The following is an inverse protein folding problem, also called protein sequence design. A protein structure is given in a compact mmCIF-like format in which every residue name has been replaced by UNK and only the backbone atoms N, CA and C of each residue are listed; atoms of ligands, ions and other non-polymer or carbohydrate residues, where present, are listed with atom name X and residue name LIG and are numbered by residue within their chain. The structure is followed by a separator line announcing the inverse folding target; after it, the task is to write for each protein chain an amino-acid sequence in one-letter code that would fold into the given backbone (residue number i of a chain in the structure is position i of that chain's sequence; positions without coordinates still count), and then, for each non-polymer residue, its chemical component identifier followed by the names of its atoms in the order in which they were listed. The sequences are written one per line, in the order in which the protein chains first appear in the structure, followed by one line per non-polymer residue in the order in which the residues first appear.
data_IF_688407897873
#
_entry.id   IF_688407897873
#
_cell.length_a   1.000
_cell.length_b   1.000
_cell.length_c   1.000
_cell.angle_alpha   90.00
_cell.angle_beta   90.00
_cell.angle_gamma   90.00
#
_symmetry.space_group_name_H-M   'P 1'
#
loop_
_entity.id
_entity.type
_entity.pdbx_description
1 polymer ?
#
# COMPACT_ATOMS: atom_id res chain seq x y z
N UNK A 1 15.81 19.52 -7.25
CA UNK A 1 17.19 19.52 -7.17
C UNK A 1 17.42 18.09 -8.06
N UNK A 2 17.82 18.43 -9.10
CA UNK A 2 17.97 16.88 -10.04
C UNK A 2 17.49 18.19 -11.65
N UNK A 3 17.70 17.04 -12.70
CA UNK A 3 16.97 17.66 -13.79
C UNK A 3 15.31 17.43 -14.41
N UNK A 4 14.75 18.68 -15.06
CA UNK A 4 14.07 18.88 -15.93
C UNK A 4 13.09 20.25 -15.26
N UNK A 5 11.68 20.54 -14.76
CA UNK A 5 11.00 21.64 -14.38
C UNK A 5 9.33 21.03 -15.04
N UNK A 6 8.89 22.49 -15.09
CA UNK A 6 7.64 22.57 -15.16
C UNK A 6 7.44 22.72 -17.02
N UNK A 7 6.85 21.44 -18.00
CA UNK A 7 6.84 21.74 -19.45
C UNK A 7 8.00 21.34 -19.91
N UNK A 8 9.20 20.64 -19.26
CA UNK A 8 10.44 20.14 -19.88
C UNK A 8 10.07 18.65 -20.43
N UNK A 9 10.35 19.21 -21.82
CA UNK A 9 10.01 17.68 -22.80
C UNK A 9 11.28 16.70 -23.15
N UNK A 10 12.50 17.13 -22.40
CA UNK A 10 13.53 16.66 -22.85
C UNK A 10 14.20 15.04 -22.15
N UNK A 11 15.09 14.53 -22.41
CA UNK A 11 15.23 13.90 -21.45
C UNK A 11 15.97 13.61 -20.45
N UNK A 12 15.90 13.62 -18.97
CA UNK A 12 16.13 14.04 -17.72
C UNK A 12 17.07 13.27 -16.86
N UNK A 13 18.21 12.96 -17.02
CA UNK A 13 19.31 12.13 -16.55
C UNK A 13 19.32 11.64 -17.67
N UNK A 14 20.93 10.39 -17.38
CA UNK A 14 21.04 9.07 -18.24
C UNK A 14 21.11 7.97 -17.46
N UNK A 15 20.89 6.87 -17.99
CA UNK A 15 21.51 5.18 -17.45
C UNK A 15 22.80 5.71 -17.01
N UNK A 16 22.87 4.85 -15.18
CA UNK A 16 23.89 5.05 -14.50
C UNK A 16 24.28 6.82 -13.95
N UNK A 17 23.61 7.90 -14.10
CA UNK A 17 24.02 9.21 -13.46
C UNK A 17 23.26 9.05 -11.98
N UNK A 18 23.58 9.44 -11.32
CA UNK A 18 23.24 9.98 -9.64
C UNK A 18 22.96 11.18 -9.39
N UNK A 19 22.03 11.24 -8.42
CA UNK A 19 21.20 12.50 -7.96
C UNK A 19 21.68 12.02 -6.54
N UNK A 20 22.54 12.77 -5.61
CA UNK A 20 22.56 12.81 -4.61
C UNK A 20 22.69 13.35 -3.62
N UNK A 21 21.83 13.78 -2.10
CA UNK A 21 22.12 14.41 -1.57
C UNK A 21 22.13 14.12 -0.32
N UNK A 22 23.44 14.75 0.57
CA UNK A 22 23.57 14.44 2.32
C UNK A 22 23.27 15.45 2.55
N UNK A 23 22.56 15.70 3.69
CA UNK A 23 21.94 16.61 5.24
C UNK A 23 23.28 16.46 5.75
N UNK A 24 24.40 17.02 5.52
CA UNK A 24 25.59 16.71 6.70
C UNK A 24 25.48 17.21 7.81
N UNK A 25 23.66 17.79 8.27
CA UNK A 25 23.51 18.19 9.67
C UNK A 25 21.94 18.26 9.58
N UNK A 26 21.52 17.68 10.85
CA UNK A 26 20.02 18.14 10.45
C UNK A 26 18.83 17.11 9.64
N UNK A 27 18.21 17.29 9.20
CA UNK A 27 17.13 16.62 8.14
C UNK A 27 17.14 16.91 6.64
N UNK A 28 16.21 16.63 5.70
CA UNK A 28 16.04 17.28 4.55
C UNK A 28 14.59 17.26 4.53
N UNK A 29 14.39 18.42 4.13
CA UNK A 29 12.46 18.69 3.83
C UNK A 29 12.70 19.40 2.74
N UNK A 30 11.42 18.88 2.31
CA UNK A 30 10.82 19.09 0.79
C UNK A 30 9.13 19.55 1.34
N UNK A 31 8.99 20.96 0.98
CA UNK A 31 7.80 21.34 1.23
C UNK A 31 7.35 22.12 -0.31
N UNK A 32 5.82 21.97 -0.46
CA UNK A 32 5.64 22.42 -1.70
C UNK A 32 4.58 23.56 -1.53
N UNK A 33 4.73 24.34 -2.60
CA UNK A 33 3.89 25.59 -1.91
C UNK A 33 2.46 25.40 -1.83
N UNK A 34 1.46 26.46 -1.69
CA UNK A 34 0.15 26.84 -1.54
C UNK A 34 -0.50 26.80 -3.04
N UNK A 35 0.34 27.69 -3.83
CA UNK A 35 -0.87 27.93 -5.14
C UNK A 35 -0.17 26.21 -5.76
N UNK A 36 -1.49 26.36 -6.72
CA UNK A 36 -1.55 25.76 -7.81
C UNK A 36 -0.56 25.18 -8.81
N UNK A 37 -0.12 24.18 -8.81
CA UNK A 37 1.02 23.47 -9.16
C UNK A 37 2.55 23.45 -8.66
N UNK A 38 2.33 23.57 -7.42
CA UNK A 38 3.73 24.35 -6.67
C UNK A 38 4.34 23.12 -5.88
N UNK A 39 5.57 22.60 -6.19
CA UNK A 39 6.13 21.75 -6.09
C UNK A 39 7.51 21.65 -5.31
N UNK A 40 8.23 20.40 -4.51
CA UNK A 40 9.69 20.68 -4.43
C UNK A 40 9.77 18.80 -4.49
N UNK A 41 10.81 18.69 -5.30
CA UNK A 41 11.01 17.33 -5.91
C UNK A 41 12.94 17.73 -5.98
N UNK A 42 13.45 16.05 -5.14
CA UNK A 42 14.73 15.52 -5.73
C UNK A 42 14.82 14.76 -6.32
N UNK A 43 15.19 14.56 -7.26
CA UNK A 43 14.94 13.81 -9.06
C UNK A 43 14.86 14.84 -10.30
N UNK A 44 14.34 13.25 -10.75
CA UNK A 44 13.89 13.74 -12.56
C UNK A 44 12.69 14.17 -12.94
N UNK A 45 12.46 15.01 -13.59
CA UNK A 45 10.90 15.55 -13.92
C UNK A 45 11.00 17.08 -13.31
N UNK A 46 9.20 16.85 -12.88
CA UNK A 46 8.20 17.99 -12.83
C UNK A 46 6.87 17.68 -13.05
N UNK A 47 6.48 18.91 -12.74
CA UNK A 47 4.57 19.16 -13.43
C UNK A 47 4.66 19.12 -15.30
N UNK A 48 3.82 18.27 -15.68
CA UNK A 48 3.79 18.02 -17.30
C UNK A 48 5.08 17.87 -17.98
N UNK A 49 6.14 17.56 -17.15
CA UNK A 49 7.67 17.25 -17.58
C UNK A 49 7.15 15.91 -18.93
N UNK A 50 7.54 16.33 -20.15
CA UNK A 50 7.99 14.94 -20.86
C UNK A 50 9.35 14.05 -20.66
N UNK A 51 9.56 13.62 -21.84
CA UNK A 51 10.76 12.23 -21.65
C UNK A 51 11.21 11.80 -20.66
N UNK A 52 12.16 10.48 -20.77
CA UNK A 52 12.70 9.86 -19.89
C UNK A 52 13.16 10.15 -19.46
N UNK A 53 12.81 9.69 -17.84
CA UNK A 53 13.50 9.95 -16.79
C UNK A 53 14.55 8.73 -16.04
N UNK A 54 15.88 9.00 -15.77
CA UNK A 54 16.59 7.92 -15.48
C UNK A 54 17.70 8.33 -14.44
N UNK A 55 17.79 7.51 -13.78
CA UNK A 55 19.59 7.72 -12.94
C UNK A 55 18.83 7.01 -11.49
N UNK A 56 19.89 7.08 -10.38
CA UNK A 56 19.74 7.15 -9.34
C UNK A 56 19.58 8.46 -8.37
N UNK A 57 18.79 7.97 -7.14
CA UNK A 57 18.51 9.17 -6.27
C UNK A 57 18.51 8.61 -5.03
N UNK A 58 19.51 9.11 -4.17
CA UNK A 58 20.10 8.84 -3.38
C UNK A 58 19.77 9.98 -2.21
N UNK A 59 19.42 9.68 -1.17
CA UNK A 59 19.15 10.77 -0.03
C UNK A 59 20.22 10.23 1.57
N UNK A 60 20.89 11.00 1.71
CA UNK A 60 21.95 10.18 3.11
C UNK A 60 22.49 9.13 2.91
N UNK A 61 22.15 8.54 1.87
CA UNK A 61 23.22 7.33 1.03
C UNK A 61 24.45 7.58 0.32
N UNK A 62 25.60 7.61 0.89
CA UNK A 62 27.11 7.83 -0.14
C UNK A 62 26.83 6.86 -1.33
N UNK A 63 26.98 7.42 -2.75
CA UNK A 63 26.73 6.45 -3.83
C UNK A 63 27.71 5.76 -4.11
N UNK A 64 28.81 5.53 -4.08
CA UNK A 64 29.70 4.59 -4.56
C UNK A 64 29.47 3.36 -3.30
N UNK A 65 29.50 3.46 -2.19
CA UNK A 65 30.03 2.33 -0.61
C UNK A 65 28.24 1.73 -0.59
N UNK A 66 27.15 2.58 -1.22
CA UNK A 66 25.68 2.51 -0.82
C UNK A 66 25.25 2.76 1.08
N UNK A 67 26.33 2.92 1.80
CA UNK A 67 26.46 3.24 2.79
C UNK A 67 25.58 4.08 3.66
N UNK A 68 24.53 3.89 4.56
CA UNK A 68 24.49 5.32 5.17
C UNK A 68 25.19 6.30 6.11
N UNK A 69 24.48 7.51 5.65
CA UNK A 69 25.32 8.72 5.80
C UNK A 69 24.68 8.48 7.88
N UNK A 70 25.62 8.63 8.41
CA UNK A 70 25.42 8.30 10.48
C UNK A 70 25.18 10.07 10.50
N UNK A 71 24.47 10.19 9.77
CA UNK A 71 23.77 11.98 10.51
C UNK A 71 22.17 11.79 11.17
N UNK A 72 22.11 12.46 12.45
CA UNK A 72 21.07 12.76 12.93
C UNK A 72 20.17 14.03 12.19
N UNK A 73 18.59 12.96 11.53
CA UNK A 73 18.04 13.63 10.83
C UNK A 73 16.70 13.25 10.16
N UNK A 74 15.87 14.01 10.05
CA UNK A 74 14.26 13.45 9.64
C UNK A 74 14.74 13.55 8.33
N UNK A 75 13.58 13.27 7.27
CA UNK A 75 13.07 13.17 6.18
C UNK A 75 11.74 13.33 5.83
N UNK A 76 11.60 14.53 5.29
CA UNK A 76 10.01 15.29 5.30
C UNK A 76 9.84 15.39 4.09
N UNK A 77 8.50 15.08 3.25
CA UNK A 77 8.30 15.57 1.98
C UNK A 77 6.46 15.90 2.43
N UNK A 78 5.82 16.94 2.24
CA UNK A 78 5.00 17.81 2.63
C UNK A 78 4.73 18.50 0.48
N UNK A 79 3.04 18.08 0.70
CA UNK A 79 2.94 18.17 -0.42
C UNK A 79 2.04 19.50 -0.89
N UNK A 80 2.06 20.09 -0.02
CA UNK A 80 1.52 21.49 -0.01
C UNK A 80 -0.33 22.10 0.32
N UNK A 81 -1.09 22.66 0.05
CA UNK A 81 -2.33 22.97 0.17
C UNK A 81 -2.59 23.55 -1.15
N UNK A 82 -2.29 23.92 -2.77
CA UNK A 82 -3.11 24.12 -3.76
C UNK A 82 -3.64 22.53 -4.30
N UNK A 83 -4.24 22.99 -5.54
CA UNK A 83 -4.55 21.77 -6.59
C UNK A 83 -3.20 21.54 -6.93
N UNK A 84 -2.90 20.38 -7.36
CA UNK A 84 -1.73 19.58 -7.83
C UNK A 84 -0.42 20.06 -7.35
N UNK A 85 -0.33 20.13 -6.00
CA UNK A 85 0.63 20.30 -5.22
C UNK A 85 1.15 18.72 -4.70
N UNK A 86 2.57 18.86 -4.99
CA UNK A 86 3.26 17.83 -4.51
C UNK A 86 5.20 18.32 -4.03
N UNK A 87 5.28 17.11 -3.15
CA UNK A 87 6.78 17.16 -2.62
C UNK A 87 7.24 15.24 -3.11
N UNK A 88 8.34 15.64 -4.03
CA UNK A 88 8.46 14.11 -4.70
C UNK A 88 10.22 13.56 -3.86
N UNK A 89 10.47 12.40 -3.97
CA UNK A 89 12.15 12.04 -3.63
C UNK A 89 11.65 11.16 -5.10
N UNK A 90 12.22 10.98 -6.25
CA UNK A 90 12.07 10.19 -6.94
C UNK A 90 11.89 10.60 -8.38
N UNK A 91 11.43 9.62 -9.71
CA UNK A 91 11.42 10.28 -11.19
C UNK A 91 10.00 10.25 -11.36
N UNK A 92 9.60 11.38 -12.42
CA UNK A 92 8.42 11.67 -12.57
C UNK A 92 7.76 12.85 -12.21
N UNK A 93 6.05 13.27 -11.76
CA UNK A 93 6.05 14.62 -11.28
C UNK A 93 4.49 14.68 -11.42
N UNK A 94 3.84 15.49 -10.96
CA UNK A 94 2.13 15.43 -11.54
C UNK A 94 2.12 15.93 -13.56
N UNK A 95 1.49 14.95 -14.00
CA UNK A 95 0.89 15.24 -15.44
C UNK A 95 2.58 14.64 -16.37
N UNK A 96 3.88 14.03 -15.59
CA UNK A 96 4.75 13.69 -16.06
C UNK A 96 4.53 12.57 -17.16
N UNK A 97 5.04 12.91 -18.39
CA UNK A 97 4.62 11.70 -19.60
C UNK A 97 6.15 11.03 -19.81
N UNK A 98 5.98 9.50 -20.36
CA UNK A 98 7.20 8.66 -20.41
C UNK A 98 7.93 7.81 -19.66
N UNK A 99 8.67 7.18 -19.49
CA UNK A 99 8.86 6.15 -18.65
C UNK A 99 10.10 7.03 -18.00
N UNK A 100 10.29 5.93 -16.57
CA UNK A 100 10.59 6.42 -15.69
C UNK A 100 11.49 5.38 -15.15
N UNK A 101 12.88 5.23 -14.67
CA UNK A 101 13.52 4.37 -14.54
C UNK A 101 15.41 4.60 -13.22
N UNK A 102 15.57 3.83 -12.46
CA UNK A 102 16.77 3.88 -11.62
C UNK A 102 16.20 3.99 -10.37
N UNK A 103 17.06 3.48 -9.21
CA UNK A 103 16.89 3.21 -7.58
C UNK A 103 16.30 4.51 -7.02
N UNK A 104 15.65 4.38 -6.03
CA UNK A 104 15.65 5.80 -5.24
C UNK A 104 15.74 5.06 -4.05
N UNK A 105 16.83 5.55 -2.88
CA UNK A 105 16.63 5.15 -1.72
C UNK A 105 17.11 6.53 -0.74
N UNK A 106 16.15 5.78 0.26
CA UNK A 106 16.67 6.99 1.70
C UNK A 106 16.93 6.45 2.91
N UNK A 107 17.74 7.19 3.37
CA UNK A 107 18.56 7.18 4.95
C UNK A 107 18.06 7.93 5.80
N UNK A 108 17.62 7.41 6.93
CA UNK A 108 17.46 8.48 8.07
C UNK A 108 17.47 7.75 9.38
N UNK A 109 18.28 8.60 10.27
CA UNK A 109 18.52 8.31 11.54
C UNK A 109 17.27 8.69 12.26
N UNK A 110 16.31 9.35 12.00
CA UNK A 110 15.19 9.99 12.80
C UNK A 110 13.87 9.50 11.99
N UNK A 111 12.88 9.86 12.00
CA UNK A 111 11.48 9.44 11.01
C UNK A 111 11.80 10.35 9.28
N UNK A 112 11.27 8.94 8.43
CA UNK A 112 10.98 9.52 7.50
C UNK A 112 9.06 9.60 7.29
N UNK A 113 8.73 10.82 6.87
CA UNK A 113 7.29 11.05 7.01
C UNK A 113 6.43 12.21 5.69
N UNK A 114 5.70 11.39 4.70
CA UNK A 114 5.47 11.62 3.28
C UNK A 114 3.96 12.13 4.16
N UNK A 115 3.64 13.73 4.00
CA UNK A 115 2.31 14.22 4.23
C UNK A 115 1.44 14.63 2.94
N UNK A 116 0.68 13.95 2.76
CA UNK A 116 -0.13 14.35 1.44
C UNK A 116 -0.64 16.03 1.59
N UNK A 117 -0.47 16.60 0.26
CA UNK A 117 -1.43 18.09 0.36
C UNK A 117 -3.02 18.29 1.00
N UNK A 118 -3.22 19.57 1.35
CA UNK A 118 -4.62 19.40 1.84
C UNK A 118 -5.58 20.07 0.37
N UNK A 119 -4.86 20.40 -0.88
CA UNK A 119 -5.54 20.52 -1.91
C UNK A 119 -5.83 18.98 -2.76
N UNK A 120 -7.20 19.01 -4.11
CA UNK A 120 -7.31 18.06 -4.41
C UNK A 120 -5.84 17.94 -5.47
N UNK A 121 -5.44 16.34 -5.75
CA UNK A 121 -4.65 16.15 -6.18
C UNK A 121 -3.03 16.03 -5.81
N UNK A 122 -3.29 16.58 -4.19
CA UNK A 122 -2.12 17.15 -3.77
C UNK A 122 -1.26 15.41 -3.42
N UNK A 123 0.04 15.35 -3.10
CA UNK A 123 0.81 14.47 -3.03
C UNK A 123 1.80 14.10 -2.40
N UNK A 124 2.46 13.05 -2.27
CA UNK A 124 3.75 12.81 -1.53
C UNK A 124 4.30 11.70 -1.61
N UNK A 125 5.31 11.69 -2.70
CA UNK A 125 5.76 9.96 -3.14
C UNK A 125 7.40 10.02 -3.02
N UNK A 126 7.67 8.91 -2.66
CA UNK A 126 8.81 8.32 -2.78
C UNK A 126 9.43 6.85 -3.87
N UNK A 127 9.52 7.18 -4.83
CA UNK A 127 9.81 6.38 -6.08
C UNK A 127 9.61 7.02 -7.54
N UNK A 128 8.79 6.17 -8.44
CA UNK A 128 8.38 6.64 -9.40
C UNK A 128 6.72 7.04 -10.28
N UNK A 129 7.07 7.69 -10.81
CA UNK A 129 5.57 8.52 -11.29
C UNK A 129 4.95 9.40 -10.92
N UNK A 130 3.85 9.63 -10.22
CA UNK A 130 2.96 11.06 -9.74
C UNK A 130 1.21 10.84 -9.98
N UNK A 131 1.09 12.14 -9.93
CA UNK A 131 -0.59 11.82 -10.01
C UNK A 131 -0.61 12.53 -12.10
N UNK A 132 -2.03 11.37 -12.39
CA UNK A 132 -1.69 11.26 -13.53
C UNK A 132 -0.48 11.27 -14.77
N UNK A 133 0.27 10.79 -14.26
CA UNK A 133 1.62 10.14 -15.06
C UNK A 133 1.55 9.06 -16.13
N UNK A 134 2.51 9.02 -17.27
CA UNK A 134 1.76 8.00 -18.37
C UNK A 134 3.56 7.69 -18.83
N UNK A 135 3.29 6.41 -18.94
CA UNK A 135 4.20 5.30 -19.34
C UNK A 135 4.44 4.21 -18.28
N UNK A 136 5.83 3.38 -18.38
CA UNK A 136 6.31 2.41 -17.64
C UNK A 136 6.75 3.42 -16.44
N UNK A 137 6.63 3.07 -15.36
CA UNK A 137 7.26 3.58 -14.10
C UNK A 137 8.09 2.35 -13.15
N UNK A 138 9.52 2.64 -13.06
CA UNK A 138 10.47 2.01 -13.04
C UNK A 138 10.56 0.87 -13.69
N UNK A 139 11.74 -0.28 -13.14
CA UNK A 139 12.08 -1.41 -14.20
C UNK A 139 12.12 -2.49 -13.02
N UNK A 140 11.78 -3.73 -13.40
CA UNK A 140 12.21 -5.06 -12.55
C UNK A 140 13.31 -4.90 -12.19
N UNK A 141 14.38 -4.40 -12.21
CA UNK A 141 15.72 -4.19 -11.45
C UNK A 141 16.18 -3.43 -10.55
N UNK A 142 14.47 -2.31 -10.34
CA UNK A 142 14.76 -0.85 -9.64
C UNK A 142 14.54 -1.01 -8.50
N UNK A 143 14.95 -0.52 -7.07
CA UNK A 143 14.69 -0.36 -5.70
C UNK A 143 13.82 0.73 -5.88
N UNK A 144 12.82 0.83 -4.92
CA UNK A 144 12.43 2.04 -4.35
C UNK A 144 12.62 1.68 -2.96
N UNK A 145 13.54 1.83 -1.99
CA UNK A 145 14.44 1.65 -0.20
C UNK A 145 14.14 3.05 0.53
N UNK A 146 13.44 2.70 1.26
CA UNK A 146 13.02 3.57 2.87
C UNK A 146 13.69 3.53 3.63
N UNK A 147 14.81 3.63 4.70
CA UNK A 147 15.53 2.79 6.10
C UNK A 147 15.15 3.87 6.74
N UNK A 148 14.38 4.08 7.74
CA UNK A 148 14.07 5.22 9.10
C UNK A 148 14.16 4.11 10.13
N UNK A 149 15.31 4.83 11.05
CA UNK A 149 15.47 4.41 12.31
C UNK A 149 13.95 5.11 13.19
N UNK A 150 13.87 6.25 13.10
CA UNK A 150 12.73 6.45 14.11
C UNK A 150 11.51 6.03 13.48
N UNK A 151 11.08 5.44 12.52
CA UNK A 151 9.77 4.98 11.64
C UNK A 151 9.88 5.50 10.61
N UNK A 152 8.57 4.87 9.68
CA UNK A 152 7.84 5.76 8.60
C UNK A 152 6.26 6.29 9.12
N UNK A 153 5.84 7.47 8.46
CA UNK A 153 4.83 7.58 8.29
C UNK A 153 4.39 7.96 7.22
N UNK A 154 3.12 7.26 5.96
CA UNK A 154 2.03 8.05 5.06
C UNK A 154 1.34 8.69 5.81
N UNK A 155 1.28 9.76 5.35
CA UNK A 155 -0.51 10.43 5.79
C UNK A 155 -1.29 10.83 4.95
N UNK A 156 -2.57 10.63 4.68
CA UNK A 156 -3.18 10.94 3.12
C UNK A 156 -3.81 12.83 3.35
N UNK A 157 -4.41 13.31 2.39
CA UNK A 157 -4.65 14.50 2.56
C UNK A 157 -6.18 15.07 3.44
N UNK A 158 -5.66 15.91 5.08
CA UNK A 158 -6.92 16.00 5.97
C UNK A 158 -7.61 16.91 5.98
N UNK A 159 -7.36 17.78 5.01
CA UNK A 159 -8.16 18.67 4.33
C UNK A 159 -9.39 18.37 3.59
N UNK A 160 -9.60 19.16 2.83
CA UNK A 160 -11.27 18.95 1.84
C UNK A 160 -10.87 18.61 -0.12
N UNK A 161 -9.76 18.62 0.33
CA UNK A 161 -8.86 18.54 -1.43
C UNK A 161 -9.03 16.76 -1.49
N UNK A 162 -9.70 16.39 -2.36
CA UNK A 162 -9.55 15.31 -3.20
C UNK A 162 -8.44 14.12 -3.80
N UNK A 163 -8.51 13.03 -3.48
CA UNK A 163 -7.17 11.96 -4.31
C UNK A 163 -6.41 13.01 -4.02
N UNK A 164 -5.94 13.02 -2.83
CA UNK A 164 -4.61 13.71 -2.23
C UNK A 164 -4.03 12.28 -1.47
N UNK A 165 -2.85 12.17 -2.04
CA UNK A 165 -1.99 10.59 -1.06
C UNK A 165 -0.96 10.41 -0.70
N UNK A 166 -0.37 10.06 -0.39
CA UNK A 166 0.89 9.60 0.46
C UNK A 166 1.56 8.48 -0.16
N UNK A 167 2.51 8.49 -0.97
CA UNK A 167 3.11 6.70 -1.09
C UNK A 167 4.56 6.33 -0.95
N UNK A 168 4.74 5.36 -0.79
CA UNK A 168 6.18 4.62 -0.96
C UNK A 168 5.99 3.52 -1.94
N UNK A 169 6.69 3.78 -3.61
CA UNK A 169 6.11 3.03 -4.64
C UNK A 169 6.40 3.35 -5.94
N UNK A 170 6.09 2.86 -7.06
CA UNK A 170 5.77 3.06 -8.04
C UNK A 170 4.22 3.59 -8.46
N UNK A 171 3.94 4.39 -9.32
CA UNK A 171 2.71 4.45 -9.69
C UNK A 171 2.06 6.08 -9.27
N UNK A 172 1.22 6.03 -8.77
CA UNK A 172 0.58 7.33 -8.10
C UNK A 172 -0.90 7.35 -8.55
N UNK A 173 -1.88 8.07 -8.61
CA UNK A 173 -3.37 8.46 -8.71
C UNK A 173 -3.27 8.43 -10.63
N UNK A 174 -4.23 7.85 -10.80
CA UNK A 174 -4.62 7.94 -12.51
C UNK A 174 -3.27 7.95 -13.42
N UNK A 175 -2.42 6.59 -12.95
CA UNK A 175 -1.20 6.36 -13.20
C UNK A 175 -1.37 5.73 -14.64
N UNK A 176 -0.50 5.41 -15.81
CA UNK A 176 -0.83 4.69 -16.74
C UNK A 176 0.36 4.01 -17.24
N UNK A 177 0.43 2.24 -17.46
CA UNK A 177 1.75 1.87 -17.78
C UNK A 177 2.11 1.00 -16.60
N UNK A 178 3.36 0.13 -16.91
CA UNK A 178 3.82 -1.36 -16.21
C UNK A 178 4.66 -0.29 -14.86
N UNK A 179 4.25 -0.67 -13.52
CA UNK A 179 4.41 -0.09 -12.60
C UNK A 179 5.17 -1.41 -11.86
N UNK A 180 6.87 -1.07 -12.04
CA UNK A 180 7.93 -2.36 -11.81
C UNK A 180 8.88 -1.74 -10.90
N UNK A 181 9.25 -2.84 -10.23
CA UNK A 181 10.43 -2.51 -9.10
C UNK A 181 10.22 -3.21 -7.91
N UNK A 182 10.97 -3.02 -6.56
CA UNK A 182 11.03 -3.72 -5.56
C UNK A 182 10.79 -1.96 -4.45
N UNK A 183 9.46 -2.13 -3.65
CA UNK A 183 9.47 -1.49 -2.59
C UNK A 183 9.98 -2.23 -1.41
N UNK A 184 10.90 -1.48 -0.39
CA UNK A 184 11.88 -2.05 0.42
C UNK A 184 11.44 -1.00 1.63
N UNK A 185 10.86 -1.14 2.86
CA UNK A 185 10.39 0.08 3.85
C UNK A 185 11.26 -0.69 5.04
N UNK A 186 11.94 -0.18 5.68
CA UNK A 186 13.16 -0.68 6.71
C UNK A 186 13.31 -2.15 6.53
N UNK A 187 14.39 -2.37 4.80
CA UNK A 187 15.03 -3.45 4.94
C UNK A 187 16.17 -3.08 4.14
N UNK A 188 17.02 -3.29 4.16
CA UNK A 188 18.11 -3.43 3.72
C UNK A 188 18.49 -4.36 2.18
N UNK A 189 18.20 -3.99 1.17
CA UNK A 189 18.58 -4.57 -0.07
C UNK A 189 19.66 -5.09 -0.82
N UNK A 190 20.85 -4.60 0.13
CA UNK A 190 21.88 -5.02 0.02
C UNK A 190 22.47 -6.55 0.31
N UNK A 191 21.96 -6.17 2.19
CA UNK A 191 22.53 -7.37 2.77
C UNK A 191 21.09 -8.42 3.02
N UNK A 192 20.24 -7.72 2.39
CA UNK A 192 19.21 -8.86 2.23
C UNK A 192 18.37 -9.22 3.68
N UNK A 193 18.55 -7.70 4.99
CA UNK A 193 18.23 -8.30 5.92
C UNK A 193 17.21 -7.19 6.59
N UNK A 194 16.82 -7.02 7.39
CA UNK A 194 15.83 -6.12 8.34
C UNK A 194 16.66 -4.72 8.93
N UNK A 195 16.61 -3.38 8.43
CA UNK A 195 16.90 -2.58 8.87
C UNK A 195 16.08 -1.08 9.58
N UNK A 196 16.50 0.18 9.87
CA UNK A 196 15.76 0.71 10.54
C UNK A 196 15.49 -0.05 11.61
N UNK A 197 13.98 1.02 12.16
CA UNK A 197 13.13 0.76 13.11
C UNK A 197 11.98 1.19 13.47
N UNK A 198 11.40 1.56 14.42
CA UNK A 198 10.10 2.77 14.68
C UNK A 198 9.60 1.86 14.51
N UNK A 199 7.70 2.73 14.44
CA UNK A 199 6.33 2.18 13.72
C UNK A 199 6.49 2.79 12.58
N UNK A 200 5.70 2.07 11.51
CA UNK A 200 5.53 1.91 10.55
C UNK A 200 4.08 2.02 10.55
N UNK A 201 3.15 3.47 10.02
CA UNK A 201 1.69 4.05 10.18
C UNK A 201 1.79 4.49 8.79
N UNK A 202 0.59 3.93 8.15
CA UNK A 202 -0.75 4.62 6.70
C UNK A 202 -1.45 4.86 7.24
N UNK A 203 -2.21 6.09 7.31
CA UNK A 203 -2.94 6.73 7.60
C UNK A 203 -3.62 7.37 6.29
N UNK A 204 -4.45 7.00 6.20
CA UNK A 204 -5.54 8.00 4.73
C UNK A 204 -6.28 8.82 5.38
N UNK A 205 -6.98 9.81 4.50
CA UNK A 205 -7.18 11.22 4.66
C UNK A 205 -8.59 11.25 5.14
N UNK A 206 -9.00 12.71 4.72
CA UNK A 206 -10.67 12.37 5.21
C UNK A 206 -11.70 12.70 4.02
N UNK A 207 -10.75 13.51 2.86
CA UNK A 207 -11.58 13.28 1.60
C UNK A 207 -11.69 11.93 0.66
N UNK A 208 -12.62 12.73 -0.32
CA UNK A 208 -12.83 11.58 -1.36
C UNK A 208 -11.77 10.92 -1.92
N UNK A 209 -11.36 9.52 -2.36
CA UNK A 209 -9.93 9.32 -2.74
C UNK A 209 -8.56 9.29 -2.16
N UNK A 210 -8.62 10.09 -1.15
CA UNK A 210 -7.53 10.14 -0.44
C UNK A 210 -6.81 8.46 -0.27
N UNK A 211 -5.57 8.68 -0.32
CA UNK A 211 -4.94 7.01 -0.07
C UNK A 211 -3.63 7.52 0.64
N UNK A 212 -3.36 6.31 1.28
CA UNK A 212 -1.68 6.04 1.20
C UNK A 212 -1.35 4.50 1.20
N UNK A 213 0.09 4.76 0.58
CA UNK A 213 0.43 2.81 0.03
C UNK A 213 1.88 2.97 0.08
N UNK A 214 2.02 1.76 0.75
CA UNK A 214 3.27 1.02 0.55
C UNK A 214 3.55 0.06 -0.91
N UNK A 215 4.03 0.53 -2.10
CA UNK A 215 3.68 -1.01 -3.11
C UNK A 215 3.75 -0.14 -4.26
N UNK A 216 3.52 -0.97 -5.24
CA UNK A 216 3.38 -0.70 -6.60
C UNK A 216 1.65 -0.10 -7.40
N UNK A 217 1.59 0.58 -7.56
CA UNK A 217 0.39 1.12 -8.16
C UNK A 217 -0.15 2.28 -7.54
N UNK A 218 -1.71 2.37 -7.34
CA UNK A 218 -2.45 4.05 -6.79
C UNK A 218 -3.91 3.47 -7.18
N UNK A 219 -4.13 4.48 -6.67
CA UNK A 219 -5.93 4.97 -7.17
C UNK A 219 -6.16 4.85 -8.62
N UNK A 220 -7.03 4.31 -9.48
CA UNK A 220 -7.23 4.43 -10.63
C UNK A 220 -5.59 4.11 -11.48
N UNK A 221 -4.77 3.34 -11.28
CA UNK A 221 -3.48 3.27 -11.42
C UNK A 221 -3.76 2.23 -12.87
N UNK A 222 -4.03 2.18 -14.39
CA UNK A 222 -3.89 1.23 -15.21
C UNK A 222 -2.59 0.80 -15.25
N UNK A 223 -2.29 -0.56 -16.03
CA UNK A 223 -1.23 -1.27 -17.07
C UNK A 223 -0.87 -2.18 -15.19
N UNK A 224 0.45 -2.88 -16.01
CA UNK A 224 0.51 -4.24 -15.03
C UNK A 224 1.70 -3.54 -13.84
N UNK A 225 1.58 -4.46 -12.67
CA UNK A 225 1.92 -4.54 -11.63
C UNK A 225 3.21 -5.22 -11.36
N UNK A 226 4.46 -4.94 -10.95
CA UNK A 226 5.32 -5.76 -10.26
C UNK A 226 6.02 -5.99 -9.91
N UNK A 227 6.95 -6.90 -8.90
CA UNK A 227 7.98 -6.81 -7.70
C UNK A 227 7.55 -6.67 -6.43
N UNK A 228 8.10 -6.89 -5.47
CA UNK A 228 7.99 -7.71 -3.99
C UNK A 228 8.28 -5.90 -3.65
N UNK A 229 6.93 -6.17 -2.15
CA UNK A 229 7.19 -5.52 -1.48
C UNK A 229 7.61 -5.96 -0.04
N UNK A 230 8.38 -5.33 0.72
CA UNK A 230 8.90 -5.80 2.08
C UNK A 230 8.92 -4.30 2.99
N UNK A 231 8.00 -4.92 4.20
CA UNK A 231 7.98 -3.57 5.08
C UNK A 231 8.27 -4.21 6.94
N UNK A 232 9.41 -3.51 7.60
CA UNK A 232 9.35 -3.96 8.58
C UNK A 232 9.10 -2.68 9.14
N UNK A 233 9.20 -2.74 10.82
CA UNK A 233 9.22 -1.86 11.96
C UNK A 233 8.42 -2.67 13.29
N UNK A 234 9.08 -1.35 14.37
CA UNK A 234 8.60 -2.11 15.89
C UNK A 234 7.07 -2.66 15.78
N UNK A 235 6.06 -1.71 15.00
CA UNK A 235 4.22 -1.86 15.09
C UNK A 235 4.17 -1.54 13.57
N UNK A 236 3.31 -1.97 13.06
CA UNK A 236 2.50 -2.06 11.87
C UNK A 236 1.49 -1.34 11.62
N UNK A 237 0.40 -0.45 11.52
CA UNK A 237 -1.04 0.08 11.79
C UNK A 237 -0.92 0.61 9.97
N UNK A 238 -1.99 -0.04 9.21
CA UNK A 238 -3.02 0.45 7.99
C UNK A 238 -4.26 0.84 8.42
N UNK A 239 -4.28 2.06 8.20
CA UNK A 239 -5.78 2.74 8.69
C UNK A 239 -6.17 3.12 7.90
N UNK A 240 -7.79 3.06 7.50
CA UNK A 240 -8.31 3.76 5.69
C UNK A 240 -8.62 4.79 6.61
N UNK A 241 -9.58 5.57 5.59
CA UNK A 241 -9.42 6.74 5.65
C UNK A 241 -11.11 7.58 5.59
N UNK A 242 -11.88 8.76 6.61
CA UNK A 242 -12.97 8.83 6.72
C UNK A 242 -13.97 9.12 4.88
N UNK A 243 -12.99 9.46 3.86
CA UNK A 243 -13.55 10.06 2.86
C UNK A 243 -13.33 8.25 1.93
N UNK A 244 -14.81 9.16 1.35
CA UNK A 244 -14.95 8.15 0.31
C UNK A 244 -14.09 7.37 -0.74
N UNK A 245 -14.03 5.68 -0.89
CA UNK A 245 -12.52 5.63 -1.37
C UNK A 245 -11.59 5.49 -0.36
N UNK A 246 -11.47 5.76 0.40
CA UNK A 246 -10.03 6.56 1.08
C UNK A 246 -9.28 5.05 1.81
N UNK A 247 -8.39 4.32 0.85
CA UNK A 247 -7.87 3.39 1.49
C UNK A 247 -6.35 3.13 1.74
N UNK A 248 -6.14 2.17 2.51
CA UNK A 248 -4.70 2.15 3.17
C UNK A 248 -4.32 0.92 2.33
N UNK A 249 -2.70 0.57 2.08
CA UNK A 249 -2.42 -0.16 1.28
C UNK A 249 -0.83 -0.46 1.62
N UNK A 250 -0.84 -1.80 2.17
CA UNK A 250 1.01 -2.20 2.15
C UNK A 250 0.85 -3.72 1.07
N UNK A 251 1.57 -3.10 -0.34
CA UNK A 251 1.96 -4.25 -1.49
C UNK A 251 1.33 -3.77 -3.07
N UNK A 252 0.96 -4.33 -4.12
CA UNK A 252 0.51 -3.69 -5.50
C UNK A 252 -1.10 -3.66 -5.05
N UNK A 253 -1.40 -2.54 -6.29
CA UNK A 253 -2.94 -2.16 -6.27
C UNK A 253 -2.97 -1.45 -7.06
N UNK A 254 -4.41 -1.99 -7.71
CA UNK A 254 -5.57 -0.67 -8.24
C UNK A 254 -6.39 0.11 -7.31
N UNK A 255 -6.58 1.28 -7.06
CA UNK A 255 -7.66 1.73 -6.31
C UNK A 255 -8.94 2.38 -6.76
N UNK A 256 -9.74 2.57 -6.35
CA UNK A 256 -10.73 2.99 -7.24
C UNK A 256 -11.32 4.27 -6.71
N UNK A 257 -12.24 5.35 -7.96
CA UNK A 257 -12.34 6.63 -7.58
C UNK A 257 -13.93 6.02 -6.40
N UNK A 258 -14.67 6.76 -5.56
CA UNK A 258 -15.06 6.67 -4.55
C UNK A 258 -16.71 6.89 -5.14
N UNK A 259 -16.80 7.56 -6.60
CA UNK A 259 -17.76 7.42 -7.37
C UNK A 259 -18.18 6.38 -8.82
N UNK A 260 -16.80 5.48 -8.55
CA UNK A 260 -16.99 4.63 -9.55
C UNK A 260 -16.77 4.53 -11.16
N UNK A 261 -16.05 5.90 -11.04
CA UNK A 261 -15.89 6.49 -12.70
C UNK A 261 -15.12 5.62 -13.17
N UNK A 262 -13.30 5.25 -12.54
CA UNK A 262 -12.03 4.74 -13.03
C UNK A 262 -12.04 3.21 -12.17
N UNK A 263 -11.65 2.44 -12.44
CA UNK A 263 -11.20 1.14 -12.06
C UNK A 263 -9.64 0.79 -12.20
N UNK A 264 -8.45 1.16 -11.63
CA UNK A 264 -7.38 0.32 -12.65
C UNK A 264 -6.94 -0.66 -12.72
N UNK A 265 -6.75 -0.91 -14.16
CA UNK A 265 -6.46 -2.12 -14.51
C UNK A 265 -4.99 -2.98 -14.75
N UNK A 266 -4.81 -4.19 -14.83
CA UNK A 266 -3.99 -4.68 -15.65
C UNK A 266 -3.15 -5.70 -14.11
N UNK A 267 -2.40 -7.00 -14.66
CA UNK A 267 -2.01 -7.99 -14.58
C UNK A 267 -1.10 -7.73 -12.89
N UNK A 268 -1.16 -8.36 -12.22
CA UNK A 268 -0.57 -8.12 -10.94
C UNK A 268 0.07 -8.90 -10.31
N UNK A 269 1.57 -8.87 -10.80
CA UNK A 269 2.47 -10.13 -10.24
C UNK A 269 3.52 -9.81 -8.84
N UNK A 270 3.62 -10.01 -7.83
CA UNK A 270 3.77 -9.60 -6.44
C UNK A 270 4.20 -10.55 -5.29
N UNK A 271 4.57 -9.99 -4.40
CA UNK A 271 4.66 -10.80 -3.11
C UNK A 271 4.67 -9.72 -2.12
N UNK A 272 4.10 -9.57 -1.16
CA UNK A 272 3.97 -8.66 0.29
C UNK A 272 4.50 -9.33 1.67
N UNK A 273 5.48 -9.14 2.50
CA UNK A 273 6.11 -9.01 3.30
C UNK A 273 5.87 -8.23 4.74
N UNK A 274 5.33 -8.34 5.47
CA UNK A 274 4.66 -7.36 6.60
C UNK A 274 5.88 -8.00 8.27
N UNK A 275 6.72 -7.31 8.33
CA UNK A 275 7.30 -7.92 9.96
C UNK A 275 7.14 -6.48 10.77
N UNK A 276 6.77 -6.69 11.78
CA UNK A 276 6.52 -6.10 13.27
C UNK A 276 7.56 -6.51 14.39
N UNK A 277 8.35 -6.39 14.83
CA UNK A 277 9.38 -6.94 15.74
C UNK A 277 9.31 -6.62 16.78
N UNK A 278 8.64 -5.60 17.56
CA UNK A 278 8.28 -5.53 18.55
C UNK A 278 7.05 -5.23 19.16
N UNK A 279 5.87 -4.62 18.37
CA UNK A 279 4.44 -4.65 18.54
C UNK A 279 3.54 -5.83 17.73
N UNK A 280 2.46 -5.07 17.17
CA UNK A 280 1.30 -5.60 16.47
C UNK A 280 1.32 -5.06 14.80
N UNK A 281 0.76 -6.10 14.56
CA UNK A 281 0.22 -5.35 13.03
C UNK A 281 -1.50 -5.24 13.00
N UNK A 282 -1.69 -3.95 12.84
CA UNK A 282 -3.25 -3.40 12.35
C UNK A 282 -3.90 -2.87 11.45
N UNK A 283 -5.15 -3.87 10.72
CA UNK A 283 -5.66 -3.09 9.64
C UNK A 283 -6.83 -2.88 9.98
N UNK A 284 -7.27 -1.07 10.17
CA UNK A 284 -8.26 -1.00 10.29
C UNK A 284 -9.16 -0.36 9.19
N UNK A 285 -10.32 -0.26 8.99
CA UNK A 285 -11.39 0.36 8.28
C UNK A 285 -12.39 1.17 9.61
N UNK A 286 -11.77 0.34 10.55
CA UNK A 286 -13.44 1.45 11.25
C UNK A 286 -14.04 2.41 11.26
N UNK A 287 -13.91 3.80 10.80
CA UNK A 287 -13.38 5.09 10.59
C UNK A 287 -13.38 5.35 9.25
N UNK A 288 -13.69 4.18 8.35
CA UNK A 288 -13.41 4.04 7.01
C UNK A 288 -14.82 5.37 6.54
N UNK A 289 -14.44 5.82 5.10
CA UNK A 289 -15.19 6.03 4.51
C UNK A 289 -15.99 5.17 3.60
N UNK A 290 -17.47 5.56 2.90
CA UNK A 290 -17.84 4.07 1.96
C UNK A 290 -16.67 3.89 0.83
N UNK A 291 -16.40 2.44 0.37
CA UNK A 291 -15.50 1.97 -0.31
C UNK A 291 -13.86 2.17 0.47
N UNK A 292 -14.12 2.41 1.69
CA UNK A 292 -12.60 2.86 2.23
C UNK A 292 -12.30 1.14 2.76
N UNK A 293 -10.90 0.70 2.67
CA UNK A 293 -10.28 -0.21 2.82
C UNK A 293 -8.95 -0.15 3.67
N UNK A 294 -8.51 -1.09 4.17
CA UNK A 294 -7.21 -1.49 4.55
C UNK A 294 -6.81 -2.79 4.32
N UNK A 295 -5.63 -2.73 3.65
CA UNK A 295 -4.89 -4.30 2.84
C UNK A 295 -3.39 -4.51 2.84
N UNK A 296 -3.43 -5.43 3.45
CA UNK A 296 -1.77 -5.92 3.37
C UNK A 296 -2.08 -7.38 2.23
N UNK A 297 -1.65 -7.13 0.86
CA UNK A 297 -1.59 -8.05 -0.05
C UNK A 297 -1.65 -7.21 -1.27
N UNK A 298 -2.35 -7.87 -2.39
CA UNK A 298 -2.33 -7.37 -3.05
C UNK A 298 -3.90 -7.29 -4.06
N UNK A 299 -4.37 -6.24 -4.92
CA UNK A 299 -5.74 -6.07 -5.54
C UNK A 299 -5.92 -4.50 -4.73
N UNK A 300 -7.41 -5.00 -4.58
CA UNK A 300 -8.18 -3.70 -4.00
C UNK A 300 -10.17 -3.93 -4.08
N UNK A 301 -10.46 -2.77 -4.23
CA UNK A 301 -11.99 -2.57 -4.38
C UNK A 301 -11.94 -2.54 -5.90
N UNK A 302 -12.35 -3.76 -5.79
CA UNK A 302 -12.94 -3.78 -7.75
C UNK A 302 -11.85 -3.93 -8.82
N UNK A 303 -10.67 -4.50 -8.35
CA UNK A 303 -9.41 -3.78 -8.95
C UNK A 303 -9.73 -5.30 -9.84
N UNK A 304 -9.74 -4.42 -11.65
CA UNK A 304 -9.55 -5.86 -12.55
C UNK A 304 -8.57 -6.79 -12.94
N UNK A 305 -8.28 -7.81 -13.41
CA UNK A 305 -6.97 -8.60 -13.63
C UNK A 305 -6.94 -9.38 -13.19
N UNK A 306 -5.45 -10.08 -13.77
CA UNK A 306 -4.97 -11.59 -12.81
C UNK A 306 -4.28 -10.98 -11.88
N UNK A 307 -4.59 -11.87 -10.71
CA UNK A 307 -2.85 -11.60 -9.49
C UNK A 307 -2.41 -13.12 -9.16
N UNK A 308 -0.95 -12.37 -9.57
CA UNK A 308 -0.25 -13.93 -9.49
C UNK A 308 1.01 -13.41 -8.17
N UNK A 309 1.03 -14.55 -7.24
CA UNK A 309 1.81 -14.54 -6.46
C UNK A 309 3.61 -15.19 -6.80
N UNK A 310 4.51 -13.74 -6.81
CA UNK A 310 5.54 -14.62 -6.96
C UNK A 310 6.35 -15.66 -6.68
N UNK A 311 5.61 -15.98 -5.51
CA UNK A 311 5.80 -17.24 -4.44
C UNK A 311 4.53 -17.92 -4.05
N UNK A 312 4.32 -19.36 -4.44
CA UNK A 312 3.18 -20.38 -3.11
C UNK A 312 2.64 -19.41 -2.34
N UNK A 313 3.70 -18.85 -1.26
CA UNK A 313 2.91 -18.06 -0.11
C UNK A 313 3.29 -16.40 -1.07
N UNK A 314 2.57 -16.00 -1.35
CA UNK A 314 2.69 -14.42 -1.61
C UNK A 314 2.41 -13.29 -0.61
N UNK A 315 1.68 -13.23 0.58
CA UNK A 315 1.21 -12.64 1.46
C UNK A 315 1.73 -13.07 2.90
N UNK A 316 2.47 -12.86 3.76
CA UNK A 316 3.39 -13.07 5.02
C UNK A 316 3.04 -11.41 5.71
N UNK A 317 2.58 -12.13 6.83
CA UNK A 317 2.76 -11.15 8.35
C UNK A 317 2.70 -11.88 9.28
N UNK A 318 4.56 -11.37 10.02
CA UNK A 318 4.48 -11.78 11.69
C UNK A 318 4.61 -10.28 12.43
N UNK A 319 3.94 -11.00 13.34
CA UNK A 319 4.22 -9.48 14.31
C UNK A 319 4.36 -10.22 16.04
N UNK A 320 5.13 -9.97 16.77
CA UNK A 320 5.72 -10.17 17.87
C UNK A 320 4.15 -9.74 19.10
N UNK A 321 3.93 -9.01 18.37
CA UNK A 321 2.25 -8.43 19.06
C UNK A 321 1.01 -9.18 18.59
N UNK A 322 0.06 -8.57 18.79
CA UNK A 322 -1.53 -9.11 18.19
C UNK A 322 -1.46 -8.97 16.59
N UNK A 323 -1.84 -9.55 15.68
CA UNK A 323 -2.45 -9.19 14.48
C UNK A 323 -4.03 -9.04 14.31
N UNK A 324 -4.45 -7.39 14.15
CA UNK A 324 -5.68 -7.29 14.76
C UNK A 324 -6.41 -6.91 13.38
N UNK A 325 -7.30 -7.33 12.54
CA UNK A 325 -8.16 -6.67 11.22
C UNK A 325 -9.48 -6.29 11.78
N UNK A 326 -10.23 -5.33 11.24
CA UNK A 326 -10.99 -4.46 11.70
C UNK A 326 -11.98 -4.18 10.56
N UNK A 327 -13.28 -4.58 10.07
CA UNK A 327 -14.10 -4.09 9.33
C UNK A 327 -14.43 -2.88 9.33
N UNK A 328 -15.43 -1.61 8.81
CA UNK A 328 -16.06 -0.69 8.95
C UNK A 328 -17.31 -0.57 9.12
N UNK A 329 -17.52 0.40 9.52
CA UNK A 329 -19.20 0.83 9.62
C UNK A 329 -19.93 1.14 8.39
N UNK A 330 -18.96 1.48 7.51
CA UNK A 330 -19.78 2.40 6.32
C UNK A 330 -19.40 0.86 4.79
N UNK A 331 -20.63 0.89 3.85
CA UNK A 331 -20.47 0.31 3.07
C UNK A 331 -19.33 -0.53 2.37
N UNK A 332 -19.16 -1.43 2.05
CA UNK A 332 -17.76 -2.29 1.38
C UNK A 332 -16.26 -1.65 2.06
N UNK A 333 -16.51 -1.27 3.68
CA UNK A 333 -14.92 -1.11 4.33
C UNK A 333 -14.50 -2.52 5.10
N UNK A 334 -13.72 -2.82 4.13
CA UNK A 334 -12.77 -4.08 4.85
C UNK A 334 -11.71 -4.14 5.48
N UNK A 335 -11.33 -5.18 6.30
CA UNK A 335 -9.65 -5.24 6.37
C UNK A 335 -9.12 -6.75 5.67
N UNK A 336 -8.36 -6.84 5.10
CA UNK A 336 -7.83 -8.10 4.39
C UNK A 336 -5.99 -8.23 4.40
N UNK A 337 -5.80 -9.43 4.56
CA UNK A 337 -4.43 -10.07 4.37
C UNK A 337 -4.89 -11.29 3.60
N UNK A 338 -4.27 -11.02 2.26
CA UNK A 338 -4.26 -11.39 1.30
C UNK A 338 -4.03 -10.43 0.13
N UNK A 339 -4.84 -11.83 -1.56
CA UNK A 339 -4.77 -11.35 -2.50
C UNK A 339 -6.09 -11.08 -3.01
N UNK A 340 -6.92 -9.80 -3.71
CA UNK A 340 -7.96 -9.43 -4.08
C UNK A 340 -8.64 -8.65 -3.12
N UNK A 341 -9.71 -8.60 -2.72
CA UNK A 341 -10.67 -7.78 -2.29
C UNK A 341 -12.22 -7.31 -2.41
N UNK A 342 -12.89 -6.59 -2.52
CA UNK A 342 -14.35 -6.76 -3.06
C UNK A 342 -14.53 -6.83 -4.15
N UNK A 343 -15.63 -7.41 -4.87
CA UNK A 343 -16.29 -7.52 -6.19
C UNK A 343 -14.79 -7.99 -7.45
N UNK A 344 -15.12 -7.22 -8.49
CA UNK A 344 -14.29 -8.25 -9.61
C UNK A 344 -12.91 -8.42 -9.88
N UNK A 345 -12.53 -9.10 -9.48
CA UNK A 345 -11.10 -10.14 -9.65
C UNK A 345 -10.71 -11.15 -10.43
N UNK A 346 -9.94 -11.15 -11.38
CA UNK A 346 -9.66 -12.28 -11.74
C UNK A 346 -9.19 -13.70 -10.83
N UNK A 347 -8.16 -14.15 -11.88
CA UNK A 347 -7.78 -15.30 -11.71
C UNK A 347 -6.98 -15.27 -9.99
N UNK A 348 -6.35 -15.76 -8.67
CA UNK A 348 -5.85 -15.43 -7.99
C UNK A 348 -4.84 -16.40 -7.76
N UNK A 349 -3.78 -16.66 -8.21
CA UNK A 349 -2.37 -17.90 -8.58
C UNK A 349 -1.54 -17.56 -7.69
N UNK A 350 -0.74 -18.64 -7.00
CA UNK A 350 -0.06 -18.81 -5.55
C UNK A 350 -0.38 -17.57 -4.74
N UNK A 351 -1.79 -17.50 -4.58
CA UNK A 351 -1.82 -16.38 -2.92
C UNK A 351 -2.13 -16.84 -1.94
N UNK A 352 -1.12 -17.58 -1.49
CA UNK A 352 -0.91 -18.37 -0.75
C UNK A 352 -0.60 -17.20 0.54
N UNK A 353 -1.07 -17.15 2.32
CA UNK A 353 -0.79 -16.30 2.57
C UNK A 353 -0.64 -16.99 4.48
N UNK A 354 0.25 -16.23 4.95
CA UNK A 354 1.07 -16.62 5.74
C UNK A 354 1.22 -15.82 6.83
N UNK A 355 0.24 -16.08 8.19
CA UNK A 355 0.14 -14.80 9.37
C UNK A 355 0.25 -15.72 10.50
N UNK A 356 1.06 -14.95 11.15
CA UNK A 356 1.96 -15.19 13.10
C UNK A 356 1.70 -14.00 13.41
N UNK A 357 0.80 -14.16 14.88
CA UNK A 357 1.21 -12.99 16.12
C UNK A 357 0.58 -13.43 17.17
N UNK A 358 1.01 -12.69 18.20
CA UNK A 358 1.10 -13.36 19.88
C UNK A 358 -0.55 -13.55 20.31
N UNK A 359 -1.38 -13.06 19.51
CA UNK A 359 -2.90 -13.22 19.18
C UNK A 359 -3.29 -12.89 17.57
N UNK A 360 -4.21 -13.32 17.24
CA UNK A 360 -4.99 -13.01 16.01
C UNK A 360 -6.89 -12.83 16.00
N UNK A 361 -6.74 -11.72 15.73
CA UNK A 361 -8.17 -11.13 15.53
C UNK A 361 -8.77 -10.80 14.81
N UNK A 362 -10.10 -11.21 13.84
CA UNK A 362 -10.95 -10.43 13.04
C UNK A 362 -12.32 -9.94 13.70
N UNK A 363 -12.83 -9.07 13.03
CA UNK A 363 -13.96 -8.46 13.16
C UNK A 363 -14.64 -7.72 12.35
N UNK A 364 -15.95 -8.42 11.82
CA UNK A 364 -16.51 -7.93 10.91
C UNK A 364 -17.18 -6.83 11.28
N UNK A 365 -17.82 -5.63 10.29
CA UNK A 365 -18.37 -4.61 10.93
C UNK A 365 -19.90 -3.96 10.11
N UNK A 366 -19.93 -3.08 10.66
CA UNK A 366 -20.97 -2.58 11.16
C UNK A 366 -22.41 -2.35 9.83
N UNK A 367 -21.56 -2.24 8.54
CA UNK A 367 -22.24 -1.74 7.38
C UNK A 367 -22.31 -2.92 6.30
N UNK A 368 -23.23 -2.95 5.19
CA UNK A 368 -23.00 -3.78 3.85
C UNK A 368 -21.53 -4.12 3.89
N UNK A 369 -20.84 -5.45 3.33
CA UNK A 369 -20.05 -5.82 2.45
C UNK A 369 -18.57 -5.31 3.48
N UNK A 370 -19.08 -5.16 4.93
CA UNK A 370 -17.40 -4.16 5.85
C UNK A 370 -16.95 -6.10 6.52
N UNK A 371 -16.21 -6.69 6.24
CA UNK A 371 -15.96 -7.77 6.46
C UNK A 371 -14.28 -7.63 6.37
N UNK A 372 -13.99 -8.82 7.88
CA UNK A 372 -12.65 -8.63 8.45
C UNK A 372 -11.84 -10.35 7.60
N UNK A 373 -10.79 -10.16 6.76
CA UNK A 373 -10.77 -11.57 6.34
C UNK A 373 -8.78 -11.45 6.09
N UNK A 374 -8.33 -12.93 7.10
CA UNK A 374 -7.03 -13.69 6.50
C UNK A 374 -7.17 -14.33 5.77
N UNK A 375 -6.93 -14.36 4.43
CA UNK A 375 -6.71 -15.70 3.00
C UNK A 375 -6.63 -14.49 1.72
N UNK A 376 -6.80 -15.03 0.88
CA UNK A 376 -6.89 -14.87 -0.84
C UNK A 376 -8.74 -14.93 -0.96
N UNK A 377 -8.65 -13.67 -1.57
CA UNK A 377 -10.34 -13.90 -1.87
C UNK A 377 -10.96 -12.13 -1.95
N UNK A 378 -12.13 -12.45 -1.52
CA UNK A 378 -12.54 -11.04 -0.56
C UNK A 378 -14.03 -11.50 -0.70
N UNK A 379 -14.95 -10.68 -0.79
CA UNK A 379 -16.61 -10.38 -0.25
C UNK A 379 -17.05 -9.79 -2.04
N UNK A 380 -18.44 -10.46 -1.71
CA UNK A 380 -19.35 -9.45 -2.42
C UNK A 380 -19.14 -8.17 -2.20
N UNK A 381 -19.08 -7.00 -3.05
CA UNK A 381 -19.81 -5.13 -2.12
C UNK A 381 -20.81 -5.44 -2.49
N UNK A 382 -21.15 -4.10 -1.70
CA UNK A 382 -23.02 -3.66 -1.91
C UNK A 382 -23.36 -3.60 -2.80
N UNK A 383 -22.84 -3.50 -4.07
CA UNK A 383 -23.52 -3.47 -5.91
C UNK A 383 -23.75 -4.66 -6.00
N UNK A 384 -23.76 -5.72 -5.02
CA UNK A 384 -23.44 -6.92 -5.92
C UNK A 384 -22.09 -7.31 -6.75
N UNK A 385 -21.16 -6.94 -6.83
CA UNK A 385 -20.40 -7.29 -7.70
C UNK A 385 -19.47 -8.35 -7.23
N UNK A 386 -19.48 -9.60 -7.63
CA UNK A 386 -19.00 -10.96 -6.98
C UNK A 386 -17.06 -10.85 -7.31
N UNK A 387 -16.45 -11.01 -6.41
CA UNK A 387 -14.92 -11.73 -6.67
C UNK A 387 -14.92 -12.76 -7.31
N UNK A 388 -14.19 -12.97 -9.00
CA UNK A 388 -14.31 -13.75 -10.11
C UNK A 388 -13.14 -14.38 -9.91
N UNK A 389 -12.98 -15.63 -10.68
CA UNK A 389 -11.75 -15.99 -10.69
C UNK A 389 -11.55 -17.28 -10.21
N UNK A 390 -10.85 -18.07 -10.35
CA UNK A 390 -10.38 -19.48 -9.53
C UNK A 390 -8.96 -18.93 -8.38
N UNK A 391 -8.94 -19.41 -7.16
CA UNK A 391 -7.94 -19.31 -6.08
C UNK A 391 -7.08 -20.41 -5.96
N UNK A 392 -5.53 -19.98 -5.85
CA UNK A 392 -4.88 -21.04 -4.95
C UNK A 392 -4.01 -20.19 -4.53
N UNK A 393 -2.81 -21.29 -3.65
CA UNK A 393 -1.96 -21.03 -2.76
C UNK A 393 -2.87 -21.20 -1.08
N UNK A 394 -2.00 -22.18 -0.29
CA UNK A 394 -2.64 -22.30 1.04
C UNK A 394 -3.06 -21.13 2.05
N UNK A 395 -3.71 -21.01 3.08
CA UNK A 395 -3.72 -20.35 4.21
C UNK A 395 -3.32 -20.76 5.61
N UNK A 396 -1.89 -20.33 6.39
CA UNK A 396 -1.64 -20.71 7.73
C UNK A 396 -1.73 -19.28 8.77
N UNK A 397 -2.29 -19.54 9.26
CA UNK A 397 -2.33 -19.07 10.41
C UNK A 397 -2.19 -19.27 11.94
N UNK A 398 -1.15 -18.32 12.61
CA UNK A 398 -0.44 -19.12 13.72
C UNK A 398 -0.86 -18.06 15.01
N UNK A 399 -1.68 -18.03 15.71
CA UNK A 399 -1.41 -17.23 17.27
C UNK A 399 -0.26 -17.94 18.02
N UNK A 400 0.47 -17.23 18.86
CA UNK A 400 1.94 -17.81 19.16
C UNK A 400 1.85 -18.07 20.38
N UNK A 401 0.95 -17.23 21.59
CA UNK A 401 0.73 -17.09 23.20
C UNK A 401 -0.50 -16.63 23.21
N UNK A 402 -1.42 -16.23 22.55
CA UNK A 402 -2.85 -15.84 22.99
C UNK A 402 -3.57 -16.46 21.91
N UNK A 403 -4.73 -15.51 22.16
CA UNK A 403 -6.22 -16.05 21.29
C UNK A 403 -6.32 -16.21 19.79
N UNK A 404 -6.84 -16.79 19.42
CA UNK A 404 -7.00 -16.51 17.90
C UNK A 404 -8.74 -16.14 17.71
N UNK A 405 -9.15 -15.17 17.42
CA UNK A 405 -10.92 -14.52 17.46
C UNK A 405 -11.16 -14.05 16.37
N UNK A 406 -12.85 -14.78 15.94
CA UNK A 406 -13.10 -13.97 14.81
C UNK A 406 -14.68 -13.95 15.02
N UNK A 407 -15.18 -12.74 15.16
CA UNK A 407 -16.09 -11.87 15.55
C UNK A 407 -16.76 -11.48 14.09
N UNK A 408 -18.02 -11.88 13.74
CA UNK A 408 -18.88 -11.55 12.48
C UNK A 408 -19.56 -9.84 12.77
N UNK A 409 -19.54 -9.22 11.70
CA UNK A 409 -20.42 -7.81 11.64
C UNK A 409 -21.67 -7.78 12.15
N UNK A 410 -22.02 -6.33 12.27
CA UNK A 410 -23.48 -6.59 11.82
C UNK A 410 -24.48 -6.36 10.92
N UNK A 411 -23.82 -5.72 9.71
CA UNK A 411 -23.83 -5.49 8.52
C UNK A 411 -24.18 -6.48 7.62
N UNK A 412 -24.94 -6.25 6.60
CA UNK A 412 -25.49 -7.95 5.09
C UNK A 412 -23.73 -7.69 4.67
N UNK A 413 -23.45 -9.23 4.50
CA UNK A 413 -22.13 -9.47 4.27
C UNK A 413 -21.06 -9.52 5.02
N UNK A 414 -21.35 -9.17 6.15
CA UNK A 414 -20.54 -8.52 7.26
C UNK A 414 -19.62 -9.56 8.37
N UNK A 415 -18.72 -10.06 7.82
CA UNK A 415 -17.83 -11.52 8.28
C UNK A 415 -16.46 -11.51 8.58
N UNK A 416 -16.18 -12.20 9.57
CA UNK A 416 -14.42 -12.73 9.94
C UNK A 416 -14.15 -14.15 9.27
N UNK A 417 -13.24 -14.12 8.20
CA UNK A 417 -12.64 -15.30 8.10
C UNK A 417 -11.68 -15.24 8.15
N UNK A 418 -10.79 -16.97 8.21
CA UNK A 418 -9.80 -17.75 8.14
C UNK A 418 -9.66 -18.14 6.93
N UNK A 419 -9.92 -18.25 5.80
CA UNK A 419 -9.09 -18.90 4.32
C UNK A 419 -9.84 -18.30 3.11
N UNK A 420 -9.25 -18.89 2.08
CA UNK A 420 -9.19 -18.13 0.65
C UNK A 420 -11.06 -18.17 0.42
N UNK A 421 -10.68 -17.42 -0.60
CA UNK A 421 -12.63 -17.52 -0.86
C UNK A 421 -13.13 -16.21 0.04
N UNK A 422 -14.63 -16.38 0.37
CA UNK A 422 -15.50 -15.25 0.53
C UNK A 422 -16.46 -15.36 0.38
N UNK A 423 -17.20 -14.51 0.36
CA UNK A 423 -19.06 -14.22 -0.08
C UNK A 423 -18.93 -14.33 -1.39
N UNK A 424 -19.93 -15.57 -1.39
CA UNK A 424 -19.94 -15.42 -3.22
C UNK A 424 -19.03 -15.95 -4.19
N UNK A 425 -17.40 -16.23 -3.55
CA UNK A 425 -17.02 -17.46 -4.24
C UNK A 425 -17.28 -18.18 -5.19
N UNK A 426 -17.12 -18.84 -5.98
CA UNK A 426 -17.41 -20.10 -6.31
C UNK A 426 -16.63 -21.51 -6.14
N UNK A 427 -16.98 -22.52 -5.53
CA UNK A 427 -16.41 -23.46 -4.54
C UNK A 427 -15.69 -24.30 -5.78
N UNK A 428 -16.47 -24.64 -6.84
CA UNK A 428 -15.43 -25.08 -7.97
C UNK A 428 -14.03 -24.55 -8.13
N UNK A 429 -14.19 -23.23 -7.89
CA UNK A 429 -12.73 -22.54 -7.82
C UNK A 429 -11.31 -21.79 -7.31
N UNK A 430 -11.66 -22.53 -5.75
CA UNK A 430 -10.81 -22.94 -4.92
C UNK A 430 -10.34 -23.97 -4.43
N UNK A 431 -8.45 -23.44 -4.54
CA UNK A 431 -7.65 -24.79 -4.37
C UNK A 431 -6.73 -24.33 -3.41
N UNK A 432 -6.85 -24.55 -1.88
CA UNK A 432 -6.07 -24.15 -0.87
C UNK A 432 -6.54 -25.39 0.61
N UNK A 433 -5.59 -25.24 0.93
CA UNK A 433 -5.91 -25.85 2.33
C UNK A 433 -5.95 -24.55 3.33
N UNK A 434 -6.13 -24.91 4.69
CA UNK A 434 -6.50 -23.61 5.66
C UNK A 434 -6.08 -24.20 6.87
N UNK A 435 -4.88 -24.02 7.53
CA UNK A 435 -4.16 -24.52 8.50
C UNK A 435 -3.81 -23.13 9.77
N UNK A 436 -4.93 -23.84 10.87
CA UNK A 436 -4.62 -22.61 12.14
C UNK A 436 -4.25 -23.34 13.22
N UNK A 437 -2.86 -22.79 13.68
CA UNK A 437 -2.17 -23.16 15.35
C UNK A 437 -2.45 -21.98 16.29
N UNK A 438 -3.41 -22.19 16.95
CA UNK A 438 -3.89 -21.79 18.67
C UNK A 438 -3.15 -22.71 19.82
N UNK A 439 -1.99 -23.69 19.77
CA UNK A 439 -1.78 -24.60 20.74
C UNK A 439 -1.86 -23.96 22.24
N UNK A 440 -1.84 -22.35 22.17
CA UNK A 440 -1.45 -21.99 23.65
C UNK A 440 -2.45 -20.59 24.18
N UNK A 441 -3.77 -20.45 23.45
CA UNK A 441 -4.87 -20.02 23.57
C UNK A 441 -6.23 -20.48 23.25
N UNK A 442 -7.13 -20.08 23.39
CA UNK A 442 -8.52 -20.40 22.76
C UNK A 442 -9.29 -20.03 21.26
N UNK A 443 -9.73 -20.95 20.65
CA UNK A 443 -10.09 -20.34 19.51
C UNK A 443 -11.33 -19.90 19.82
N UNK A 444 -11.88 -19.07 19.06
CA UNK A 444 -13.46 -18.04 19.28
C UNK A 444 -14.15 -18.21 17.81
N UNK A 445 -15.44 -18.42 17.36
CA UNK A 445 -15.86 -17.90 16.42
C UNK A 445 -17.30 -17.46 16.65
N UNK A 446 -17.13 -16.16 17.09
CA UNK A 446 -18.54 -14.88 17.54
C UNK A 446 -19.53 -15.00 16.21
N UNK A 447 -20.62 -15.51 15.89
CA UNK A 447 -21.16 -14.74 14.52
C UNK A 447 -22.30 -14.45 14.95
N UNK A 448 -22.43 -13.66 16.57
CA UNK A 448 -24.01 -13.02 17.41
C UNK A 448 -23.85 -11.86 16.94
N UNK A 449 -23.19 -11.28 15.75
CA UNK A 449 -23.20 -9.76 15.27
C UNK A 449 -24.42 -9.35 14.68
N UNK A 450 -25.50 -10.57 13.99
CA UNK A 450 -26.70 -10.30 13.87
C UNK A 450 -26.90 -9.37 12.26
N UNK A 451 -26.11 -9.98 11.15
CA UNK A 451 -26.09 -9.35 10.28
C UNK A 451 -26.37 -10.35 9.30
N UNK A 452 -27.35 -10.27 8.10
CA UNK A 452 -27.67 -11.14 7.72
C UNK A 452 -26.90 -11.54 6.23
N UNK A 453 -26.48 -12.58 6.50
CA UNK A 453 -25.35 -13.34 5.79
C UNK A 453 -23.94 -12.98 6.40
N UNK A 454 -23.75 -12.78 7.63
CA UNK A 454 -23.00 -12.24 8.62
C UNK A 454 -22.68 -13.94 9.01
N UNK A 455 -21.05 -13.95 9.03
CA UNK A 455 -20.48 -15.51 9.62
C UNK A 455 -19.02 -15.01 9.79
N UNK A 456 -19.00 -16.57 10.82
CA UNK A 456 -17.20 -16.39 11.01
C UNK A 456 -16.41 -17.63 10.53
N UNK A 457 -16.10 -17.87 9.91
CA UNK A 457 -15.46 -19.13 9.63
C UNK A 457 -14.21 -19.21 9.31
N UNK A 458 -13.06 -20.59 9.44
CA UNK A 458 -12.23 -21.22 9.06
C UNK A 458 -12.24 -22.29 8.64
N UNK A 459 -11.62 -22.14 7.06
CA UNK A 459 -11.50 -23.71 6.16
C UNK A 459 -12.26 -22.85 4.72
#
# INVERSE_FOLDING_TARGET
IGHGGHDNDNNHGLAGDTISVIAQTGGISLNAGSASDAYAQIGNGGNGAGGVKMGDILLNIAPITFAPSAISGNVSLNGGSGTDTYAMVGHGGDEAGNSTSGNVAIFSAGTTSLQAGNGSDAFTQVGHGGHNSDGNHGAASDIVAVISAGGVSLLGGTGGGTRAYAQIGNGGGETDGTMAGNVLVNFDPIGGVAAGGGPVTLMSGTASDNYTQIGNGGTASDGAKSGITIVNGDSVSVIAGSGAGAYSQIGAGSGIFGDTSNFGSGAITTSTTVNATNGGVILSALNGGSQAYAQIGAGGLVANGNLTGTSAVSTTVSATGAVELIGGSVNNNYALIGMGGSGLDGAKTNAGVNVTGASVSLTGGGATASYAQIGSGGGMTSGNNTSTGSISGDVSVTATSGDLSLASGSGLNSYAQIGAGGLNAPASSITSSTVVDASSGQVSLDATGGGVSGYTLIG
#
